data_IF_023936597030
#
_entry.id   IF_023936597030
#
_cell.length_a   1.000
_cell.length_b   1.000
_cell.length_c   1.000
_cell.angle_alpha   90.00
_cell.angle_beta   90.00
_cell.angle_gamma   90.00
#
_symmetry.space_group_name_H-M   'P 1'
#
loop_
_entity.id
_entity.type
_entity.pdbx_description
1 polymer ?
#
# COMPACT_ATOMS: atom_id res chain seq x y z
N UNK A 1 -3.85 8.69 2.37
CA UNK A 1 -2.71 9.43 3.11
C UNK A 1 -1.30 8.90 2.42
N UNK A 2 -0.65 9.75 2.88
CA UNK A 2 0.76 9.35 2.25
C UNK A 2 0.59 9.42 0.54
N UNK A 3 -0.46 8.95 -0.03
CA UNK A 3 -0.47 8.49 -1.46
C UNK A 3 -0.51 9.83 -2.09
N UNK A 4 0.09 10.43 -3.26
CA UNK A 4 -0.19 11.50 -3.95
C UNK A 4 -1.25 11.59 -4.75
N UNK A 5 -2.14 12.46 -4.81
CA UNK A 5 -3.65 12.16 -5.76
C UNK A 5 -3.77 13.43 -6.36
N UNK A 6 -3.34 14.07 -7.49
CA UNK A 6 -2.97 15.76 -7.64
C UNK A 6 -4.29 16.47 -7.50
N UNK A 7 -5.70 16.02 -7.51
CA UNK A 7 -6.84 16.96 -6.61
C UNK A 7 -7.05 16.52 -5.26
N UNK A 8 -7.02 15.46 -4.76
CA UNK A 8 -7.27 14.75 -3.75
C UNK A 8 -6.94 15.85 -2.89
N UNK A 9 -8.23 14.98 -1.26
CA UNK A 9 -7.07 16.03 -0.24
C UNK A 9 -7.02 14.85 0.67
N UNK A 10 -5.46 15.26 0.84
CA UNK A 10 -4.56 13.66 1.40
C UNK A 10 -4.03 14.36 2.94
N UNK A 11 -4.09 13.62 3.43
CA UNK A 11 -3.39 13.43 4.82
C UNK A 11 -1.73 12.98 4.23
N UNK A 12 -0.76 13.77 4.70
CA UNK A 12 0.74 13.64 4.56
C UNK A 12 1.19 13.84 6.01
N UNK A 13 2.61 12.44 6.38
CA UNK A 13 3.20 12.50 7.77
C UNK A 13 4.02 12.10 7.50
N UNK A 14 5.21 12.32 8.59
CA UNK A 14 6.47 12.17 8.03
C UNK A 14 7.27 11.34 7.49
N UNK A 15 6.52 10.26 7.78
CA UNK A 15 7.03 8.72 6.95
C UNK A 15 6.87 8.82 5.35
N UNK A 16 6.76 10.37 4.59
CA UNK A 16 5.93 10.48 3.07
C UNK A 16 7.52 10.97 2.75
N UNK A 17 8.29 10.48 2.11
CA UNK A 17 9.52 10.74 1.61
C UNK A 17 10.93 11.38 2.21
N UNK A 18 11.24 12.43 2.23
CA UNK A 18 11.68 13.51 2.76
C UNK A 18 10.99 14.43 4.08
N UNK A 19 9.87 14.13 4.34
CA UNK A 19 8.76 14.75 4.85
C UNK A 19 8.71 16.42 4.04
N UNK A 20 8.44 15.80 2.98
CA UNK A 20 8.34 16.97 2.23
C UNK A 20 6.86 16.63 1.29
N UNK A 21 5.47 17.35 1.38
CA UNK A 21 4.51 17.51 0.69
C UNK A 21 4.89 17.71 -0.50
N UNK A 22 3.92 16.86 -1.74
CA UNK A 22 3.50 17.73 -2.91
C UNK A 22 3.49 18.93 -3.03
N UNK A 23 3.44 19.54 -3.97
CA UNK A 23 2.57 21.11 -4.57
C UNK A 23 0.96 20.61 -4.60
N UNK A 24 -0.01 21.58 -3.65
CA UNK A 24 -0.81 21.67 -3.69
C UNK A 24 -1.74 23.43 -3.50
N UNK A 25 -2.93 23.03 -3.74
CA UNK A 25 -3.48 24.43 -3.89
C UNK A 25 -3.86 25.03 -1.91
N UNK A 26 -3.63 24.52 -1.24
CA UNK A 26 -3.65 24.56 0.28
C UNK A 26 -3.05 23.66 1.01
N UNK A 27 -2.13 23.95 1.79
CA UNK A 27 -1.47 23.11 2.52
C UNK A 27 -2.00 23.08 4.32
N UNK A 28 -2.68 22.11 5.02
CA UNK A 28 -3.16 23.10 6.64
C UNK A 28 -2.20 21.69 6.85
N UNK A 29 -1.08 22.66 7.65
CA UNK A 29 -0.07 22.11 8.83
C UNK A 29 -0.01 22.42 9.86
N UNK A 30 -0.87 20.93 10.90
CA UNK A 30 -1.18 20.65 11.93
C UNK A 30 -0.02 19.91 12.96
N UNK A 31 0.44 20.91 14.16
CA UNK A 31 1.43 20.43 14.96
C UNK A 31 1.44 20.25 16.56
N UNK A 32 1.00 18.76 16.93
CA UNK A 32 0.39 18.75 18.27
C UNK A 32 -1.04 18.71 18.44
N UNK A 33 -1.85 18.37 17.07
CA UNK A 33 -3.13 18.42 17.28
C UNK A 33 -3.51 19.76 16.50
N UNK A 34 -2.92 20.90 16.35
CA UNK A 34 -3.29 22.07 16.50
C UNK A 34 -2.78 22.62 14.99
N UNK A 35 -3.83 23.26 14.31
CA UNK A 35 -3.07 24.03 12.94
C UNK A 35 -2.21 25.14 13.29
N UNK A 36 -1.25 25.53 12.44
CA UNK A 36 -0.16 26.37 12.93
C UNK A 36 0.35 26.73 11.64
N UNK A 37 -0.45 26.46 10.41
CA UNK A 37 -0.10 27.20 9.18
C UNK A 37 -0.97 26.53 8.23
N UNK A 38 -1.28 27.95 7.21
CA UNK A 38 -2.16 27.40 5.75
C UNK A 38 -1.22 28.43 4.48
N UNK A 39 -0.76 27.17 3.97
CA UNK A 39 0.56 27.71 2.88
C UNK A 39 -0.35 27.26 1.63
N UNK A 40 0.58 27.43 0.61
CA UNK A 40 0.43 27.15 -1.26
C UNK A 40 1.50 26.42 -1.21
N UNK A 41 1.13 25.76 -2.15
CA UNK A 41 2.97 24.56 -2.95
C UNK A 41 3.01 23.87 -1.88
N UNK A 42 4.40 22.73 -1.85
CA UNK A 42 4.95 22.05 -0.88
C UNK A 42 5.26 22.69 0.11
N UNK A 43 5.25 22.13 1.22
CA UNK A 43 5.89 22.05 2.27
C UNK A 43 5.98 21.08 2.72
N UNK A 44 7.08 21.39 4.10
CA UNK A 44 7.65 20.53 4.50
C UNK A 44 6.39 19.68 6.19
N UNK A 45 6.83 18.52 6.42
CA UNK A 45 5.31 17.84 7.47
C UNK A 45 6.63 17.37 8.52
N UNK A 46 5.86 18.28 9.66
CA UNK A 46 6.15 18.56 10.66
C UNK A 46 6.36 17.14 11.73
N UNK A 47 7.52 16.93 12.05
CA UNK A 47 7.82 15.47 12.88
C UNK A 47 7.05 15.34 14.23
N UNK A 48 6.78 16.40 14.71
CA UNK A 48 5.07 16.18 15.74
C UNK A 48 3.75 16.27 14.95
N UNK A 49 3.42 16.24 14.08
CA UNK A 49 2.17 16.26 13.19
C UNK A 49 1.93 16.20 11.73
N UNK A 50 1.32 16.51 11.07
CA UNK A 50 0.80 16.10 9.84
C UNK A 50 0.27 17.49 8.79
N UNK A 51 0.26 17.29 7.40
CA UNK A 51 -0.18 18.03 6.65
C UNK A 51 -1.62 17.39 6.02
N UNK A 52 -2.55 18.53 6.18
CA UNK A 52 -4.10 17.96 4.76
C UNK A 52 -3.74 18.70 3.95
N UNK A 53 -3.01 18.32 2.82
CA UNK A 53 -2.91 18.79 1.26
C UNK A 53 -3.94 19.06 0.82
N UNK A 54 -4.30 19.93 -0.05
CA UNK A 54 -5.89 20.11 -1.02
C UNK A 54 -5.33 20.07 -2.15
N UNK A 55 -5.12 18.86 -2.83
CA UNK A 55 -4.70 19.10 -4.59
C UNK A 55 -4.20 20.66 -5.04
N UNK A 56 -3.66 20.43 -6.30
CA UNK A 56 -3.75 22.27 -7.06
C UNK A 56 -4.67 22.79 -7.55
N UNK A 57 -6.02 21.58 -7.88
CA UNK A 57 -7.20 22.18 -8.59
C UNK A 57 -8.01 22.04 -7.50
N UNK A 58 -8.01 21.96 -6.04
CA UNK A 58 -9.21 21.40 -5.08
C UNK A 58 -9.53 22.88 -4.09
N UNK A 59 -10.39 23.68 -4.44
CA UNK A 59 -10.39 24.46 -3.42
C UNK A 59 -11.73 24.23 -2.49
N UNK A 60 -11.95 22.91 -1.65
CA UNK A 60 -13.02 22.25 -0.98
C UNK A 60 -12.60 22.68 0.39
N UNK A 61 -13.79 23.96 1.05
CA UNK A 61 -13.88 24.04 2.24
C UNK A 61 -12.40 24.09 3.10
N UNK A 62 -11.42 24.56 2.04
CA UNK A 62 -9.86 24.11 3.34
C UNK A 62 -9.81 25.54 3.99
N UNK A 63 -11.31 26.62 3.93
CA UNK A 63 -11.24 27.96 4.75
C UNK A 63 -11.76 27.07 6.25
N UNK A 64 -12.22 26.05 6.31
CA UNK A 64 -13.17 25.80 7.52
C UNK A 64 -12.03 25.88 8.48
N UNK A 65 -10.26 25.58 8.31
CA UNK A 65 -9.68 25.56 9.09
C UNK A 65 -9.02 27.08 9.12
N UNK A 66 -9.23 27.04 10.63
CA UNK A 66 -8.09 28.51 11.15
C UNK A 66 -6.55 28.09 11.67
N UNK A 67 -5.65 29.26 11.98
CA UNK A 67 -4.21 28.78 12.91
C UNK A 67 -5.55 28.92 14.14
N UNK A 68 -4.56 28.03 15.19
CA UNK A 68 -4.92 27.75 16.43
C UNK A 68 -6.00 27.01 16.48
N UNK A 69 -6.95 26.13 15.29
CA UNK A 69 -7.76 25.14 15.72
C UNK A 69 -7.25 23.88 15.81
N UNK A 70 -7.77 23.45 16.95
CA UNK A 70 -7.63 21.86 17.12
C UNK A 70 -7.92 20.87 16.09
N UNK A 71 -6.88 20.09 15.60
CA UNK A 71 -7.92 19.18 14.30
C UNK A 71 -6.66 17.40 14.78
N UNK A 72 -7.53 16.78 14.40
CA UNK A 72 -7.66 15.29 14.58
C UNK A 72 -7.83 14.72 13.63
N UNK A 73 -7.00 13.45 13.58
CA UNK A 73 -7.82 12.59 12.15
C UNK A 73 -7.82 10.86 12.76
N UNK A 74 -8.69 10.23 12.40
CA UNK A 74 -8.84 8.58 12.19
C UNK A 74 -8.93 7.98 11.49
N UNK A 75 -7.91 7.01 11.32
CA UNK A 75 -8.00 6.03 9.94
C UNK A 75 -9.23 4.86 10.14
N UNK A 76 -10.33 4.84 9.58
CA UNK A 76 -10.95 3.55 10.02
C UNK A 76 -11.38 2.84 8.74
N UNK A 77 -11.19 1.34 8.72
CA UNK A 77 -11.10 -0.05 8.23
C UNK A 77 -12.59 -0.32 8.15
N UNK A 78 -13.46 0.08 6.84
CA UNK A 78 -15.10 -0.25 6.65
C UNK A 78 -15.59 -1.58 6.75
N UNK A 79 -14.45 -2.97 6.33
CA UNK A 79 -14.79 -4.06 6.08
C UNK A 79 -13.93 -4.86 6.83
N UNK A 80 -13.53 -4.53 8.09
CA UNK A 80 -12.67 -4.49 9.59
C UNK A 80 -12.59 -3.85 10.44
N UNK A 81 -13.85 -3.42 11.38
CA UNK A 81 -13.82 -2.18 12.45
C UNK A 81 -12.73 -2.82 13.77
N UNK A 82 -13.22 -4.33 13.71
CA UNK A 82 -12.60 -4.72 14.98
C UNK A 82 -11.27 -4.73 14.92
N UNK A 83 -10.39 -5.36 13.81
CA UNK A 83 -9.40 -5.99 13.23
C UNK A 83 -7.94 -4.72 13.79
N UNK A 84 -6.92 -5.41 14.64
CA UNK A 84 -6.20 -4.73 15.24
C UNK A 84 -4.63 -5.30 14.31
N UNK A 85 -4.57 -4.65 13.06
CA UNK A 85 -3.44 -5.53 12.56
C UNK A 85 -2.37 -4.26 13.06
N UNK A 86 -1.12 -5.32 13.41
CA UNK A 86 0.38 -4.29 13.31
C UNK A 86 1.04 -3.89 11.72
N UNK A 87 0.71 -4.41 11.02
CA UNK A 87 1.05 -3.79 9.67
C UNK A 87 0.42 -4.70 8.41
N UNK A 88 0.14 -4.06 7.41
CA UNK A 88 -0.85 -4.38 6.59
C UNK A 88 0.10 -4.28 4.68
N UNK A 89 -0.13 -4.79 3.85
CA UNK A 89 0.00 -4.73 2.65
C UNK A 89 -1.55 -4.82 1.96
N UNK A 90 -1.33 -4.17 0.50
CA UNK A 90 -2.18 -4.58 -0.39
C UNK A 90 -1.95 -4.65 -1.76
N UNK A 91 -2.42 -5.07 -2.70
CA UNK A 91 -1.92 -5.60 -3.88
C UNK A 91 -3.34 -6.46 -4.46
N UNK A 92 -3.11 -6.81 -5.73
CA UNK A 92 -4.47 -6.88 -6.73
C UNK A 92 -3.86 -8.21 -7.70
N UNK A 93 -4.54 -8.68 -8.05
CA UNK A 93 -5.72 -9.68 -7.48
C UNK A 93 -5.50 -9.96 -6.61
N UNK A 94 -6.77 -10.76 -5.93
CA UNK A 94 -6.71 -11.63 -5.27
C UNK A 94 -7.11 -13.12 -5.79
N UNK A 95 -6.19 -13.95 -5.75
CA UNK A 95 -5.80 -15.28 -6.16
C UNK A 95 -7.20 -16.17 -5.01
N UNK A 96 -7.03 -16.36 -3.83
CA UNK A 96 -7.79 -17.20 -3.17
C UNK A 96 -8.15 -16.82 -2.01
N UNK A 97 -9.69 -17.03 -1.96
CA UNK A 97 -10.70 -16.91 -0.93
C UNK A 97 -11.21 -18.43 -0.21
N UNK A 98 -10.75 -18.64 0.75
CA UNK A 98 -11.44 -20.06 1.44
C UNK A 98 -10.78 -21.34 0.67
N UNK A 99 -9.76 -21.16 0.17
CA UNK A 99 -9.63 -22.21 -0.61
C UNK A 99 -9.81 -22.58 -2.39
N UNK A 100 -10.99 -21.52 -2.41
CA UNK A 100 -11.52 -21.04 -3.79
C UNK A 100 -10.99 -19.50 -4.55
N UNK A 101 -11.04 -20.44 -5.80
CA UNK A 101 -10.36 -18.83 -6.78
C UNK A 101 -11.60 -17.75 -6.66
N UNK A 102 -10.98 -16.53 -6.24
CA UNK A 102 -11.49 -15.25 -5.81
C UNK A 102 -11.06 -14.17 -6.88
N UNK A 103 -10.28 -14.28 -8.05
CA UNK A 103 -10.41 -13.38 -8.86
C UNK A 103 -11.50 -12.40 -9.58
N UNK A 104 -11.63 -11.05 -9.54
CA UNK A 104 -12.62 -10.90 -10.38
C UNK A 104 -12.25 -10.40 -11.64
N UNK A 105 -13.21 -9.50 -11.99
CA UNK A 105 -12.77 -9.11 -13.09
C UNK A 105 -11.19 -8.14 -13.63
N UNK A 106 -10.12 -9.09 -14.31
CA UNK A 106 -8.98 -8.46 -14.49
C UNK A 106 -8.51 -8.53 -15.94
N UNK A 107 -8.55 -6.81 -16.29
CA UNK A 107 -7.80 -6.95 -17.83
C UNK A 107 -6.35 -6.32 -17.80
N UNK A 108 -6.00 -6.15 -16.73
CA UNK A 108 -4.85 -5.43 -16.69
C UNK A 108 -3.56 -6.47 -18.30
N UNK A 109 -3.12 -5.87 -19.05
CA UNK A 109 -2.17 -7.01 -19.68
C UNK A 109 -0.90 -7.59 -18.91
N UNK A 110 -0.62 -7.06 -18.00
CA UNK A 110 0.39 -7.34 -16.76
C UNK A 110 -0.48 -8.77 -15.83
N UNK A 111 -1.38 -8.77 -15.82
CA UNK A 111 -2.01 -9.32 -15.03
C UNK A 111 -2.48 -10.93 -15.89
N UNK A 112 -3.20 -10.49 -17.02
CA UNK A 112 -3.40 -11.34 -17.83
C UNK A 112 -2.45 -12.14 -18.92
N UNK A 113 -1.26 -10.86 -19.02
CA UNK A 113 -0.05 -12.18 -19.96
C UNK A 113 0.60 -12.97 -19.25
N UNK A 114 1.35 -13.74 -19.44
CA UNK A 114 2.36 -15.02 -18.78
C UNK A 114 3.45 -14.16 -18.61
N UNK A 115 4.02 -13.69 -17.32
CA UNK A 115 5.05 -13.30 -17.01
C UNK A 115 5.77 -13.73 -15.93
N UNK A 116 6.65 -13.11 -14.82
CA UNK A 116 6.72 -13.63 -13.80
C UNK A 116 5.99 -12.99 -12.66
N UNK A 117 5.59 -13.57 -11.44
CA UNK A 117 4.71 -13.49 -11.01
C UNK A 117 5.02 -13.89 -9.20
N UNK A 118 4.61 -13.05 -8.61
CA UNK A 118 4.68 -13.07 -6.90
C UNK A 118 3.69 -13.27 -6.22
N UNK A 119 3.43 -14.19 -4.92
CA UNK A 119 2.51 -14.17 -4.63
C UNK A 119 2.50 -14.52 -3.08
N UNK A 120 1.75 -14.32 -2.20
CA UNK A 120 2.00 -14.58 -0.58
C UNK A 120 0.55 -14.89 -0.17
N UNK A 121 0.34 -16.33 0.40
CA UNK A 121 -0.71 -16.80 0.83
C UNK A 121 -0.48 -17.59 2.27
N UNK A 122 -1.46 -18.16 3.09
CA UNK A 122 -1.91 -18.50 4.21
C UNK A 122 -2.14 -19.78 4.11
N UNK A 123 -2.16 -20.97 4.60
CA UNK A 123 -2.41 -22.32 4.58
C UNK A 123 -3.91 -22.31 5.55
N UNK A 124 -4.42 -23.23 5.65
CA UNK A 124 -5.45 -23.24 6.87
C UNK A 124 -4.66 -23.69 8.37
N UNK A 125 -4.06 -24.25 8.35
CA UNK A 125 -3.26 -24.15 9.67
C UNK A 125 -2.22 -22.44 9.67
N UNK A 126 -2.66 -21.48 9.36
CA UNK A 126 -1.95 -20.40 9.21
C UNK A 126 -0.54 -20.43 9.03
N UNK A 127 0.08 -21.15 8.37
CA UNK A 127 1.67 -21.29 7.62
C UNK A 127 1.36 -19.82 6.46
N UNK A 128 2.25 -18.94 7.04
CA UNK A 128 2.85 -17.90 5.60
C UNK A 128 3.75 -18.61 4.83
N UNK A 129 2.84 -18.38 3.03
CA UNK A 129 3.74 -19.18 2.30
C UNK A 129 3.99 -17.95 1.05
N UNK A 130 4.93 -17.90 0.75
CA UNK A 130 5.43 -16.70 -0.34
C UNK A 130 6.29 -17.27 -1.34
N UNK A 131 5.95 -17.38 -2.17
CA UNK A 131 6.71 -17.46 -4.07
C UNK A 131 6.47 -16.66 -4.89
N UNK A 132 7.65 -17.63 -5.96
CA UNK A 132 7.56 -16.65 -7.21
C UNK A 132 7.53 -17.68 -8.31
N UNK A 133 6.88 -17.63 -9.55
CA UNK A 133 6.39 -18.17 -10.83
C UNK A 133 6.92 -17.60 -11.68
N UNK A 134 7.51 -17.94 -13.16
CA UNK A 134 8.35 -17.52 -13.88
C UNK A 134 7.49 -17.39 -15.49
N UNK A 135 6.81 -17.87 -15.89
CA UNK A 135 5.87 -17.60 -16.89
C UNK A 135 4.12 -18.24 -16.42
N UNK A 136 3.67 -17.37 -16.15
CA UNK A 136 1.95 -17.67 -15.37
C UNK A 136 1.50 -15.85 -15.59
N UNK A 137 0.54 -16.48 -15.77
CA UNK A 137 -0.66 -15.44 -15.72
C UNK A 137 -1.50 -15.42 -14.10
N UNK A 138 -2.24 -14.07 -13.82
CA UNK A 138 -2.79 -14.63 -12.86
C UNK A 138 -3.39 -15.94 -12.35
N UNK A 139 -4.73 -16.41 -13.25
CA UNK A 139 -5.16 -17.77 -12.80
C UNK A 139 -4.38 -19.32 -13.06
N UNK A 140 -3.54 -18.59 -13.70
CA UNK A 140 -2.23 -20.25 -13.39
C UNK A 140 -1.67 -19.84 -11.94
N UNK A 141 -1.30 -18.69 -11.55
CA UNK A 141 -0.90 -18.16 -10.16
C UNK A 141 -2.26 -18.66 -9.11
N UNK A 142 -3.16 -18.44 -9.38
CA UNK A 142 -3.96 -18.79 -8.22
C UNK A 142 -4.55 -20.43 -8.52
N UNK A 143 -4.13 -21.42 -9.90
CA UNK A 143 -4.31 -22.31 -9.44
C UNK A 143 -2.61 -23.34 -8.61
N UNK A 144 -1.77 -22.77 -9.13
CA UNK A 144 -0.04 -22.82 -8.01
C UNK A 144 -0.96 -22.81 -6.18
N UNK A 145 -1.67 -21.38 -6.05
CA UNK A 145 -1.73 -20.93 -4.83
C UNK A 145 -2.69 -22.44 -4.62
N UNK A 146 -3.62 -22.42 -5.06
CA UNK A 146 -4.53 -23.86 -4.70
C UNK A 146 -3.96 -25.21 -4.48
N UNK A 147 -3.29 -25.66 -5.69
CA UNK A 147 -2.27 -26.85 -5.32
C UNK A 147 -1.97 -26.75 -4.29
N UNK A 148 -0.78 -25.90 -3.66
CA UNK A 148 -0.41 -25.79 -2.29
C UNK A 148 -1.10 -26.06 -1.41
N UNK A 149 -2.65 -25.56 -1.59
CA UNK A 149 -3.65 -26.02 -0.45
C UNK A 149 -3.94 -24.48 0.21
N UNK A 150 -3.20 -23.60 -0.05
CA UNK A 150 -3.64 -22.41 0.47
C UNK A 150 -5.04 -22.25 0.34
N UNK A 151 -5.38 -21.53 1.95
CA UNK A 151 -6.72 -21.07 2.41
C UNK A 151 -6.85 -19.42 1.70
N UNK A 152 -6.31 -19.07 1.62
CA UNK A 152 -6.38 -17.63 1.09
C UNK A 152 -4.69 -16.96 0.63
N UNK A 153 -5.01 -16.46 -0.76
CA UNK A 153 -3.66 -16.23 -1.15
C UNK A 153 -4.03 -14.66 -2.08
N UNK A 154 -2.98 -13.78 -2.40
CA UNK A 154 -3.11 -12.58 -3.25
C UNK A 154 -1.78 -12.59 -3.78
N UNK A 155 -1.96 -11.99 -5.12
CA UNK A 155 -0.73 -11.37 -6.38
C UNK A 155 -0.38 -10.31 -5.22
N UNK A 156 0.96 -10.30 -5.73
CA UNK A 156 1.79 -9.65 -5.98
C UNK A 156 2.58 -8.73 -6.75
N UNK A 157 3.87 -7.85 -6.66
CA UNK A 157 4.19 -7.36 -8.08
C UNK A 157 4.82 -7.97 -8.80
N UNK A 158 4.74 -8.30 -10.53
CA UNK A 158 4.90 -9.25 -11.06
C UNK A 158 6.35 -8.53 -11.76
N UNK A 159 6.73 -9.28 -12.94
CA UNK A 159 7.27 -9.18 -13.78
C UNK A 159 9.07 -8.85 -13.44
N UNK A 160 9.68 -7.57 -13.24
CA UNK A 160 11.23 -7.43 -12.95
C UNK A 160 11.02 -6.79 -11.42
N UNK A 161 10.09 -7.06 -11.06
CA UNK A 161 9.53 -6.92 -9.21
C UNK A 161 10.13 -8.00 -8.47
N UNK A 162 9.70 -9.23 -9.35
CA UNK A 162 9.76 -10.33 -8.31
C UNK A 162 11.06 -11.13 -8.13
N UNK A 163 11.28 -10.66 -6.65
CA UNK A 163 12.19 -10.97 -6.39
C UNK A 163 11.80 -12.00 -4.76
N UNK A 164 12.52 -13.15 -4.56
CA UNK A 164 12.58 -13.93 -3.17
C UNK A 164 13.94 -14.53 -2.76
N UNK A 165 13.98 -13.43 -1.64
CA UNK A 165 15.01 -14.12 -0.57
C UNK A 165 14.85 -14.82 0.86
N UNK A 166 15.97 -15.77 0.86
CA UNK A 166 15.73 -16.79 2.12
C UNK A 166 17.83 -16.47 2.37
N UNK A 167 18.13 -16.81 3.75
CA UNK A 167 18.59 -17.11 4.35
C UNK A 167 20.10 -16.52 3.98
N UNK A 168 20.20 -15.42 3.67
CA UNK A 168 21.45 -14.48 2.91
C UNK A 168 21.17 -14.28 1.64
N UNK A 169 20.83 -15.27 0.80
CA UNK A 169 21.09 -14.93 -0.45
C UNK A 169 19.71 -14.68 -0.78
N UNK A 170 19.30 -14.51 -2.51
CA UNK A 170 18.30 -14.53 -3.28
C UNK A 170 17.77 -15.73 -4.28
N UNK A 171 16.75 -16.15 -4.08
CA UNK A 171 16.16 -17.37 -4.42
C UNK A 171 15.91 -17.01 -5.87
N UNK A 172 15.36 -15.74 -6.18
CA UNK A 172 15.11 -15.03 -7.23
C UNK A 172 15.32 -14.04 -7.41
N UNK A 173 16.48 -13.22 -7.31
CA UNK A 173 16.76 -11.61 -7.98
C UNK A 173 15.56 -10.81 -8.76
N UNK A 174 15.52 -9.99 -7.81
CA UNK A 174 14.71 -8.96 -8.66
C UNK A 174 15.44 -7.90 -9.80
N UNK A 175 14.98 -7.79 -11.22
CA UNK A 175 15.23 -7.18 -12.13
C UNK A 175 15.25 -5.93 -12.14
N UNK A 176 15.05 -5.06 -11.16
CA UNK A 176 14.71 -3.38 -10.67
C UNK A 176 14.94 -3.27 -9.06
N UNK A 177 14.87 -1.99 -9.28
CA UNK A 177 14.83 -0.94 -7.84
C UNK A 177 13.24 -1.16 -7.15
N UNK A 178 13.11 -1.90 -6.01
CA UNK A 178 11.95 -2.30 -5.89
C UNK A 178 11.68 -0.93 -4.40
N UNK A 179 10.20 -0.61 -4.51
CA UNK A 179 9.84 0.26 -3.41
C UNK A 179 9.19 0.11 -1.71
N UNK A 180 9.39 -1.30 -2.06
CA UNK A 180 8.64 -2.02 -0.48
C UNK A 180 8.89 -4.00 -0.98
N UNK A 181 9.05 -4.16 -0.04
CA UNK A 181 8.90 -5.70 0.56
C UNK A 181 8.19 -6.22 1.75
N UNK A 182 7.79 -7.51 1.37
CA UNK A 182 7.24 -8.24 2.72
C UNK A 182 8.79 -9.01 3.55
N UNK A 183 8.69 -8.55 4.57
CA UNK A 183 10.00 -9.65 5.31
C UNK A 183 9.76 -10.04 6.29
N UNK A 184 9.88 -11.40 7.16
CA UNK A 184 9.69 -11.91 7.95
C UNK A 184 11.03 -12.34 8.71
N UNK A 185 10.94 -11.36 9.96
CA UNK A 185 12.41 -11.49 10.50
C UNK A 185 12.23 -12.11 11.83
N UNK A 186 13.02 -13.40 11.75
CA UNK A 186 12.81 -14.14 13.17
C UNK A 186 14.11 -13.75 14.35
N UNK A 187 13.71 -13.54 15.54
CA UNK A 187 14.45 -13.38 16.53
C UNK A 187 15.30 -13.94 16.91
#
# INVERSE_FOLDING_TARGET
MNHPQPDGIVIYTPEYKNSVTPPGNAAIIVKNGVTTGIEKGAVNIPADGYVILYGENNNERYEQFKIGTSVDYKVIFNENEESRFKSALSNYPLLLLNGMQAIEQVNDPKMTGRTPKSFVGVTWDNILIMGTADTVNVWDLANIAQSLGLKAAINLDGGASCGLYYNGSYIKTPGRQLSNCLAVIAD
#
